data_IF_197205024285
#
_entry.id   IF_197205024285
#
_cell.length_a   1.000
_cell.length_b   1.000
_cell.length_c   1.000
_cell.angle_alpha   90.00
_cell.angle_beta   90.00
_cell.angle_gamma   90.00
#
_symmetry.space_group_name_H-M   'P 1'
#
loop_
_entity.id
_entity.type
_entity.pdbx_description
1 polymer ?
#
# COMPACT_ATOMS: atom_id res chain seq x y z
N UNK A 1 -14.79 9.92 -0.98
CA UNK A 1 -13.37 10.71 -0.96
C UNK A 1 -11.65 10.45 -1.95
N UNK A 2 -11.64 11.31 -2.67
CA UNK A 2 -10.67 11.15 -3.74
C UNK A 2 -9.10 10.39 -3.51
N UNK A 3 -9.26 8.82 -4.30
CA UNK A 3 -7.68 8.51 -3.65
C UNK A 3 -6.65 9.67 -3.95
N UNK A 4 -6.15 10.41 -4.64
CA UNK A 4 -5.36 11.48 -5.13
C UNK A 4 -5.37 12.06 -3.20
N UNK A 5 -6.29 12.48 -2.69
CA UNK A 5 -6.21 12.86 -1.55
C UNK A 5 -6.02 12.06 -0.20
N UNK A 6 -6.18 10.99 -0.19
CA UNK A 6 -5.76 9.93 0.33
C UNK A 6 -4.79 9.31 0.32
N UNK A 7 -3.44 9.47 -0.18
CA UNK A 7 -2.20 8.90 -0.87
C UNK A 7 -1.99 10.46 -0.43
N UNK A 8 -2.25 11.55 -0.48
CA UNK A 8 -1.55 12.70 0.04
C UNK A 8 -1.25 13.06 1.22
N UNK A 9 -2.49 12.55 2.10
CA UNK A 9 -2.85 12.66 3.90
C UNK A 9 -1.77 11.20 4.26
N UNK A 10 -1.79 10.04 3.64
CA UNK A 10 -0.43 9.20 3.92
C UNK A 10 0.49 9.55 3.85
N UNK A 11 1.15 10.31 2.86
CA UNK A 11 2.87 10.40 2.64
C UNK A 11 2.68 11.85 4.08
N UNK A 12 1.59 12.58 4.11
CA UNK A 12 2.00 13.34 5.44
C UNK A 12 2.18 12.71 6.23
N UNK A 13 1.22 11.66 6.56
CA UNK A 13 1.13 11.26 8.05
C UNK A 13 2.41 10.38 8.18
N UNK A 14 2.81 9.72 7.40
CA UNK A 14 4.51 9.17 6.58
C UNK A 14 5.21 10.10 7.53
N UNK A 15 5.53 10.74 6.71
CA UNK A 15 6.75 12.39 6.70
C UNK A 15 6.68 12.78 8.22
N UNK A 16 5.88 12.50 9.16
CA UNK A 16 5.58 13.24 10.41
C UNK A 16 6.03 11.78 11.58
N UNK A 17 5.46 10.32 11.12
CA UNK A 17 6.02 9.47 11.55
C UNK A 17 7.44 9.63 11.59
N UNK A 18 8.37 9.49 10.58
CA UNK A 18 9.68 9.66 10.50
C UNK A 18 10.38 11.09 11.44
N UNK A 19 9.82 11.90 11.55
CA UNK A 19 10.25 12.95 12.34
C UNK A 19 10.02 12.82 13.69
N UNK A 20 8.61 12.45 14.11
CA UNK A 20 8.23 12.10 15.83
C UNK A 20 8.98 10.94 15.89
N UNK A 21 9.39 9.55 15.09
CA UNK A 21 10.40 8.35 15.46
C UNK A 21 11.23 9.27 15.74
N UNK A 22 12.30 10.06 14.75
CA UNK A 22 13.48 10.58 14.98
C UNK A 22 13.74 11.07 16.80
N UNK A 23 12.42 12.09 17.07
CA UNK A 23 12.48 12.92 18.16
C UNK A 23 12.34 12.32 19.10
N UNK A 24 11.17 10.99 19.24
CA UNK A 24 11.31 10.09 20.46
C UNK A 24 12.80 9.24 20.67
N UNK A 25 13.72 9.17 19.78
CA UNK A 25 14.81 8.07 19.57
C UNK A 25 16.06 9.26 20.56
N UNK A 26 15.46 10.39 20.02
CA UNK A 26 16.75 11.17 20.73
C UNK A 26 16.34 11.96 21.62
N UNK A 27 15.21 11.98 22.37
CA UNK A 27 14.69 12.53 23.67
C UNK A 27 13.29 11.43 24.38
N UNK A 28 13.71 9.76 25.07
CA UNK A 28 13.46 8.98 25.35
C UNK A 28 12.34 9.12 26.40
N UNK A 29 12.58 10.48 27.22
CA UNK A 29 12.07 11.06 28.32
C UNK A 29 10.48 11.93 27.71
N UNK A 30 10.68 12.22 26.32
CA UNK A 30 9.07 12.84 26.09
C UNK A 30 8.05 11.70 26.00
N UNK A 31 8.15 10.51 26.04
CA UNK A 31 7.43 8.85 25.90
C UNK A 31 7.19 8.33 27.25
N UNK A 32 6.21 8.11 27.53
CA UNK A 32 5.39 7.42 28.80
C UNK A 32 6.26 6.56 28.92
N UNK A 33 6.49 6.45 30.19
CA UNK A 33 7.59 4.89 30.50
C UNK A 33 6.71 3.73 29.96
N UNK A 34 7.74 2.60 29.58
CA UNK A 34 7.25 1.70 29.16
C UNK A 34 6.01 1.72 28.20
N UNK A 35 6.18 2.68 27.49
CA UNK A 35 5.52 2.65 25.88
C UNK A 35 6.63 3.15 24.48
N UNK A 36 7.76 3.64 24.94
CA UNK A 36 8.42 3.36 23.75
C UNK A 36 8.64 2.78 22.39
N UNK A 37 8.82 0.93 23.04
CA UNK A 37 8.35 0.01 21.80
C UNK A 37 7.26 -0.22 21.54
N UNK A 38 5.78 0.39 21.76
CA UNK A 38 5.11 0.48 21.33
C UNK A 38 4.93 1.60 20.22
N UNK A 39 5.26 2.72 20.98
CA UNK A 39 5.32 3.99 19.73
C UNK A 39 6.24 4.08 18.73
N UNK A 40 7.33 3.39 19.00
CA UNK A 40 8.59 3.28 17.70
C UNK A 40 7.63 2.57 16.66
N UNK A 41 6.63 0.77 16.94
CA UNK A 41 6.15 -0.13 16.30
C UNK A 41 4.94 0.71 15.49
N UNK A 42 4.54 1.51 16.26
CA UNK A 42 3.00 2.44 15.24
C UNK A 42 3.62 3.37 14.36
N UNK A 43 4.83 3.83 14.53
CA UNK A 43 5.51 5.00 13.79
C UNK A 43 6.36 4.28 12.79
N UNK A 44 6.41 3.29 12.78
CA UNK A 44 7.05 2.43 11.67
C UNK A 44 5.94 1.93 10.61
N UNK A 45 5.15 1.29 11.10
CA UNK A 45 3.61 0.86 10.52
C UNK A 45 2.92 2.10 9.87
N UNK A 46 2.84 3.54 10.24
CA UNK A 46 2.12 4.35 9.66
C UNK A 46 3.65 4.72 8.51
N UNK A 47 4.80 4.65 8.37
CA UNK A 47 6.00 5.08 7.42
C UNK A 47 5.91 3.78 6.40
N UNK A 48 5.92 2.29 6.70
CA UNK A 48 5.39 1.56 5.90
C UNK A 48 3.96 1.38 5.18
N UNK A 49 2.93 1.84 5.75
CA UNK A 49 1.35 2.48 5.42
C UNK A 49 1.87 3.29 3.97
N UNK A 50 2.47 4.78 4.35
CA UNK A 50 2.59 5.33 3.45
C UNK A 50 3.32 5.04 2.36
N UNK A 51 4.11 4.47 2.02
CA UNK A 51 5.31 3.44 1.43
C UNK A 51 3.91 2.84 0.19
N UNK A 52 3.43 1.68 0.70
CA UNK A 52 2.12 1.39 0.34
C UNK A 52 1.22 1.66 -0.53
N UNK A 53 0.54 2.95 0.02
CA UNK A 53 0.03 3.64 -0.30
C UNK A 53 0.20 4.55 -1.60
N UNK A 54 1.35 5.10 -1.55
CA UNK A 54 2.04 5.76 -2.66
C UNK A 54 1.95 5.03 -3.88
N UNK A 55 2.68 3.69 -3.52
CA UNK A 55 2.62 2.44 -4.19
C UNK A 55 1.44 2.04 -5.24
N UNK A 56 0.37 1.90 -4.34
CA UNK A 56 -0.48 1.86 -4.49
C UNK A 56 -1.46 3.18 -5.46
N UNK A 57 -1.65 3.91 -5.18
CA UNK A 57 -1.86 5.20 -6.09
C UNK A 57 -1.26 5.53 -7.56
N UNK A 58 0.30 4.95 -7.55
CA UNK A 58 1.05 4.97 -8.93
C UNK A 58 0.47 4.00 -9.42
N UNK A 59 -0.07 2.44 -8.66
CA UNK A 59 -0.61 1.38 -9.53
C UNK A 59 -1.82 1.67 -10.63
N UNK A 60 -2.95 2.29 -9.39
CA UNK A 60 -4.15 2.66 -9.97
C UNK A 60 -4.22 3.73 -11.32
N UNK A 61 -3.02 4.33 -11.49
CA UNK A 61 -2.84 5.53 -12.14
C UNK A 61 -2.33 5.12 -13.44
N UNK A 62 -1.75 3.39 -13.08
CA UNK A 62 -0.55 3.07 -14.54
C UNK A 62 -1.93 1.84 -15.74
N UNK A 63 -2.74 1.48 -14.72
CA UNK A 63 -3.45 -0.05 -15.52
C UNK A 63 -4.31 1.38 -16.05
N UNK A 64 -4.62 1.40 -17.50
CA UNK A 64 -5.72 1.73 -17.94
C UNK A 64 -7.10 0.94 -17.39
N UNK A 65 -8.12 1.54 -17.34
CA UNK A 65 -9.33 0.42 -17.98
C UNK A 65 -9.35 -0.51 -19.22
N UNK A 66 -9.24 -0.05 -19.79
CA UNK A 66 -8.77 -0.15 -21.28
C UNK A 66 -7.49 -1.78 -21.41
N UNK A 67 -6.79 -1.57 -20.48
CA UNK A 67 -5.86 -2.39 -20.73
C UNK A 67 -6.61 -3.40 -19.61
N UNK A 68 -6.56 -3.16 -18.40
CA UNK A 68 -7.53 -4.37 -17.35
C UNK A 68 -8.36 -5.00 -18.05
N UNK A 69 -8.99 -4.02 -19.01
CA UNK A 69 -10.17 -5.02 -19.91
C UNK A 69 -9.34 -6.08 -20.57
N UNK A 70 -8.90 -6.08 -21.24
CA UNK A 70 -8.15 -6.91 -22.33
C UNK A 70 -7.64 -7.89 -21.47
N UNK A 71 -6.67 -7.63 -20.57
CA UNK A 71 -6.06 -8.73 -19.88
C UNK A 71 -7.36 -9.48 -19.43
N UNK A 72 -8.47 -9.19 -18.96
CA UNK A 72 -9.43 -9.72 -18.21
C UNK A 72 -10.41 -10.63 -19.24
N UNK A 73 -10.30 -10.28 -20.48
CA UNK A 73 -10.94 -10.95 -21.23
C UNK A 73 -10.18 -11.81 -21.66
N UNK A 74 -8.98 -11.82 -22.23
CA UNK A 74 -7.70 -12.79 -22.34
C UNK A 74 -7.72 -14.05 -21.14
N UNK A 75 -7.68 -13.63 -20.36
CA UNK A 75 -8.12 -14.72 -18.88
C UNK A 75 -9.06 -15.38 -19.27
N UNK A 76 -10.12 -15.19 -19.55
CA UNK A 76 -11.89 -15.91 -19.54
C UNK A 76 -11.62 -16.82 -21.07
N UNK A 77 -11.13 -16.24 -21.70
CA UNK A 77 -11.12 -16.41 -23.11
C UNK A 77 -9.51 -18.27 -23.41
N UNK A 78 -8.65 -17.64 -22.75
CA UNK A 78 -7.48 -18.89 -22.51
C UNK A 78 -7.82 -20.10 -21.53
N UNK A 79 -8.88 -19.62 -20.34
CA UNK A 79 -9.44 -20.43 -19.01
C UNK A 79 -10.36 -21.45 -20.29
N UNK A 80 -10.94 -20.77 -21.48
CA UNK A 80 -12.02 -21.62 -22.02
C UNK A 80 -11.25 -22.67 -22.93
N UNK A 81 -10.74 -22.27 -23.55
CA UNK A 81 -9.56 -22.86 -24.10
C UNK A 81 -8.87 -24.33 -23.79
N UNK A 82 -8.37 -24.22 -22.21
CA UNK A 82 -7.47 -25.26 -21.60
C UNK A 82 -8.59 -25.93 -21.60
N UNK A 83 -9.96 -25.85 -20.47
CA UNK A 83 -11.04 -26.68 -20.64
C UNK A 83 -11.60 -27.56 -22.02
N UNK A 84 -11.26 -26.87 -22.66
CA UNK A 84 -11.53 -28.25 -23.83
C UNK A 84 -10.66 -29.46 -24.38
N UNK A 85 -9.59 -28.29 -23.90
CA UNK A 85 -8.20 -29.96 -23.72
C UNK A 85 -8.41 -30.61 -23.25
N UNK A 86 -8.94 -30.81 -22.12
CA UNK A 86 -8.89 -31.54 -20.99
C UNK A 86 -10.10 -32.39 -20.88
N UNK A 87 -11.29 -31.90 -21.37
CA UNK A 87 -12.46 -32.89 -22.05
C UNK A 87 -12.16 -33.91 -22.94
N UNK A 88 -10.70 -33.67 -23.76
CA UNK A 88 -10.95 -34.62 -25.44
C UNK A 88 -9.91 -35.85 -25.20
N UNK A 89 -9.71 -36.10 -23.78
CA UNK A 89 -8.92 -37.25 -23.63
C UNK A 89 -10.05 -38.82 -23.23
#
# INVERSE_FOLDING_TARGET
>A
MDRKILAAEALAAGRNAKHNLKVIQENPEKIRPGKMENAEAYLNMLIRFSEEEIKNARRAGRTSLRTWFKCLVLSIVTSEKQKRKEGAA
#
